data_IF_372664606628
#
_entry.id   IF_372664606628
#
_cell.length_a   1.000
_cell.length_b   1.000
_cell.length_c   1.000
_cell.angle_alpha   90.00
_cell.angle_beta   90.00
_cell.angle_gamma   90.00
#
_symmetry.space_group_name_H-M   'P 1'
#
loop_
_entity.id
_entity.type
_entity.pdbx_description
1 polymer ?
#
# COMPACT_ATOMS: atom_id res chain seq x y z
N UNK A 1 -68.84 -42.45 -12.76
CA UNK A 1 -68.62 -40.97 -11.92
C UNK A 1 -67.12 -41.74 -11.13
N UNK A 2 -66.04 -40.74 -11.75
CA UNK A 2 -64.74 -41.01 -10.94
C UNK A 2 -64.36 -39.63 -10.62
N UNK A 3 -64.40 -39.02 -9.94
CA UNK A 3 -63.54 -37.88 -9.39
C UNK A 3 -62.43 -37.95 -8.66
N UNK A 4 -61.43 -37.13 -9.80
CA UNK A 4 -60.22 -37.49 -9.65
C UNK A 4 -59.69 -36.40 -8.63
N UNK A 5 -58.61 -37.02 -7.48
CA UNK A 5 -57.85 -36.39 -6.56
C UNK A 5 -57.15 -35.26 -6.91
N UNK A 6 -57.04 -33.86 -7.08
CA UNK A 6 -55.80 -32.99 -7.29
C UNK A 6 -54.86 -32.99 -6.13
N UNK A 7 -53.55 -33.31 -6.78
CA UNK A 7 -52.18 -33.33 -5.77
C UNK A 7 -52.26 -32.46 -5.57
N UNK A 8 -52.77 -31.71 -4.05
CA UNK A 8 -52.23 -30.03 -3.58
C UNK A 8 -50.71 -30.56 -2.18
N UNK A 9 -50.19 -31.65 -3.06
CA UNK A 9 -48.59 -31.91 -1.83
C UNK A 9 -47.38 -31.46 -2.63
N UNK A 10 -47.42 -31.18 -3.74
CA UNK A 10 -46.35 -30.69 -4.56
C UNK A 10 -45.41 -29.38 -4.30
N UNK A 11 -46.79 -28.70 -4.38
CA UNK A 11 -46.82 -26.86 -4.41
C UNK A 11 -46.40 -26.42 -2.67
N UNK A 12 -46.37 -26.95 -1.90
CA UNK A 12 -46.04 -26.63 -0.64
C UNK A 12 -44.53 -26.98 -0.67
N UNK A 13 -44.48 -28.01 -0.59
CA UNK A 13 -42.59 -28.33 -0.53
C UNK A 13 -41.75 -27.47 -1.53
N UNK A 14 -42.18 -27.31 -2.76
CA UNK A 14 -41.56 -25.92 -3.75
C UNK A 14 -41.47 -24.55 -3.05
N UNK A 15 -42.89 -23.99 -2.26
CA UNK A 15 -42.00 -22.84 -1.82
C UNK A 15 -41.62 -22.92 -0.26
N UNK A 16 -41.58 -23.81 0.46
CA UNK A 16 -40.64 -24.60 1.51
C UNK A 16 -38.99 -24.64 1.13
N UNK A 17 -38.85 -25.04 0.29
CA UNK A 17 -37.48 -24.75 -0.82
C UNK A 17 -36.88 -23.50 -1.19
N UNK A 18 -37.64 -23.13 -1.63
CA UNK A 18 -37.22 -21.57 -1.96
C UNK A 18 -37.08 -20.23 -0.85
N UNK A 19 -37.47 -20.48 0.04
CA UNK A 19 -37.78 -20.08 1.51
C UNK A 19 -36.51 -20.11 2.15
N UNK A 20 -36.23 -21.45 2.60
CA UNK A 20 -35.05 -21.63 2.85
C UNK A 20 -33.77 -21.60 1.93
N UNK A 21 -33.77 -21.75 0.67
CA UNK A 21 -32.51 -20.79 -0.22
C UNK A 21 -32.66 -19.83 -0.24
N UNK A 22 -33.59 -18.58 -0.18
CA UNK A 22 -33.39 -17.20 0.19
C UNK A 22 -33.15 -16.68 1.82
N UNK A 23 -33.22 -17.24 2.75
CA UNK A 23 -32.55 -17.12 4.07
C UNK A 23 -31.00 -17.86 4.28
N UNK A 24 -30.52 -19.17 3.39
CA UNK A 24 -29.53 -18.87 3.31
C UNK A 24 -28.01 -18.26 2.67
N UNK A 25 -29.03 -17.38 1.17
CA UNK A 25 -28.37 -16.34 0.53
C UNK A 25 -28.05 -14.91 1.33
N UNK A 26 -29.41 -14.93 2.25
CA UNK A 26 -29.08 -13.48 3.07
C UNK A 26 -28.26 -13.86 4.33
N UNK A 27 -27.88 -15.14 4.76
CA UNK A 27 -26.94 -15.02 5.97
C UNK A 27 -25.46 -14.97 5.72
N UNK A 28 -25.00 -15.05 3.99
CA UNK A 28 -23.90 -15.07 3.62
C UNK A 28 -23.74 -13.59 3.59
N UNK A 29 -24.60 -12.42 3.68
CA UNK A 29 -24.51 -10.90 2.98
C UNK A 29 -23.96 -10.28 4.78
N UNK A 30 -23.98 -11.01 5.86
CA UNK A 30 -23.90 -10.34 6.59
C UNK A 30 -22.55 -10.20 7.38
N UNK A 31 -21.14 -10.71 6.85
CA UNK A 31 -20.27 -10.65 7.49
C UNK A 31 -19.14 -9.64 7.09
N UNK A 32 -19.53 -8.47 6.44
CA UNK A 32 -18.61 -7.35 5.63
C UNK A 32 -19.02 -6.54 6.20
N UNK A 33 -17.68 -6.69 7.41
CA UNK A 33 -17.82 -5.82 8.07
C UNK A 33 -16.95 -4.54 7.50
N UNK A 34 -17.09 -3.24 7.20
CA UNK A 34 -16.55 -1.85 6.57
C UNK A 34 -15.15 -1.89 7.36
N UNK A 35 -14.42 -1.86 6.84
CA UNK A 35 -12.89 -1.18 7.14
C UNK A 35 -13.23 -0.44 8.06
N UNK A 36 -12.32 -0.37 9.51
CA UNK A 36 -12.72 0.48 10.39
C UNK A 36 -11.82 2.01 9.63
N UNK A 37 -12.04 3.45 9.62
CA UNK A 37 -11.70 4.31 8.99
C UNK A 37 -10.20 4.19 10.30
N UNK A 38 -9.17 4.98 9.29
CA UNK A 38 -7.95 5.57 9.84
C UNK A 38 -8.18 6.78 10.63
N UNK A 39 -7.80 6.68 11.68
CA UNK A 39 -7.60 8.13 12.82
C UNK A 39 -6.62 9.00 12.77
N UNK A 40 -6.62 9.73 11.73
CA UNK A 40 -5.90 11.19 11.09
C UNK A 40 -5.95 12.40 12.65
N UNK A 41 -6.35 11.98 13.40
CA UNK A 41 -6.36 13.29 14.20
C UNK A 41 -5.24 13.76 14.69
N UNK A 42 -4.13 13.23 14.69
CA UNK A 42 -2.57 13.34 14.81
C UNK A 42 -1.77 13.93 13.53
N UNK A 43 -2.58 13.58 12.50
CA UNK A 43 -1.43 14.39 10.96
C UNK A 43 -2.68 15.46 11.08
N UNK A 44 -3.56 15.40 10.98
CA UNK A 44 -4.61 17.08 10.88
C UNK A 44 -4.13 18.00 12.11
N UNK A 45 -3.38 17.88 13.14
CA UNK A 45 -3.02 18.24 13.97
C UNK A 45 -1.77 18.62 13.68
N UNK A 46 -0.98 18.12 12.98
CA UNK A 46 0.65 18.09 12.81
C UNK A 46 1.09 18.69 11.22
N UNK A 47 0.14 18.17 10.47
CA UNK A 47 -0.13 19.13 9.30
C UNK A 47 1.57 18.98 8.56
N UNK A 48 2.48 17.94 8.18
CA UNK A 48 3.69 18.46 7.71
C UNK A 48 3.22 19.05 6.62
N UNK A 49 4.22 19.62 6.30
CA UNK A 49 5.11 20.35 4.93
C UNK A 49 5.71 19.72 3.85
N UNK A 50 6.80 19.41 4.45
CA UNK A 50 8.08 18.31 4.04
C UNK A 50 8.72 17.21 4.89
N UNK A 51 8.60 16.07 4.02
CA UNK A 51 8.99 14.63 4.20
C UNK A 51 10.50 14.64 4.09
N UNK A 52 11.11 13.82 5.01
CA UNK A 52 12.15 13.17 5.17
C UNK A 52 12.08 11.76 4.95
N UNK A 53 12.23 10.61 3.67
CA UNK A 53 12.62 9.56 3.44
C UNK A 53 14.06 9.21 3.70
N UNK A 54 13.55 8.18 5.03
CA UNK A 54 14.97 7.48 5.52
C UNK A 54 15.03 6.22 4.62
N UNK A 55 16.24 5.31 4.22
CA UNK A 55 17.14 4.65 3.57
C UNK A 55 15.96 3.02 4.07
N UNK A 56 14.88 2.57 3.84
CA UNK A 56 14.52 1.43 4.08
C UNK A 56 15.11 0.11 4.52
N UNK A 57 14.48 -0.04 5.87
CA UNK A 57 14.65 -1.30 6.61
C UNK A 57 14.96 -2.55 5.71
N UNK A 58 15.57 -3.41 5.34
CA UNK A 58 15.99 -4.65 4.73
C UNK A 58 15.41 -6.07 5.27
N UNK A 59 14.19 -6.67 5.66
CA UNK A 59 14.21 -8.11 6.23
C UNK A 59 14.35 -8.67 5.46
N UNK A 60 14.75 -8.75 4.23
CA UNK A 60 14.62 -9.76 2.93
C UNK A 60 16.14 -10.04 2.59
N UNK A 61 15.98 -11.56 1.62
CA UNK A 61 17.58 -11.54 1.47
C UNK A 61 18.30 -10.93 -0.08
N UNK A 62 17.05 -9.97 -0.35
CA UNK A 62 17.43 -9.27 -1.50
C UNK A 62 18.16 -8.22 -0.75
N UNK A 63 19.52 -8.04 -1.20
CA UNK A 63 20.52 -6.84 -1.16
C UNK A 63 19.77 -5.74 -1.82
N UNK A 64 19.14 -5.89 -2.93
CA UNK A 64 18.64 -4.47 -3.82
C UNK A 64 17.85 -3.99 -3.05
N UNK A 65 17.09 -4.72 -2.08
CA UNK A 65 15.43 -3.90 -1.68
C UNK A 65 15.40 -3.10 -1.25
N UNK A 66 16.49 -2.31 -0.79
CA UNK A 66 16.81 -1.22 0.48
C UNK A 66 16.59 0.26 -0.84
N UNK A 67 17.39 0.17 -2.12
CA UNK A 67 17.67 1.25 -2.48
C UNK A 67 16.59 1.46 -3.46
N UNK A 68 15.94 -0.05 -4.17
CA UNK A 68 15.03 -0.24 -4.91
C UNK A 68 13.61 -0.24 -4.46
N UNK A 69 13.65 0.21 -3.26
CA UNK A 69 12.37 1.09 -2.15
C UNK A 69 12.31 2.60 -2.66
N UNK A 70 13.54 2.81 -1.80
CA UNK A 70 13.86 3.72 -1.80
C UNK A 70 13.70 4.74 -3.49
N UNK A 71 14.00 4.53 -3.88
CA UNK A 71 13.82 4.88 -5.08
C UNK A 71 12.63 5.31 -5.73
N UNK A 72 11.68 4.67 -5.47
CA UNK A 72 10.35 4.53 -5.82
C UNK A 72 9.26 5.47 -5.23
N UNK A 73 9.64 5.76 -3.97
CA UNK A 73 8.93 6.57 -2.73
C UNK A 73 8.87 8.01 -2.64
N UNK A 74 9.40 8.53 -3.20
CA UNK A 74 9.72 9.81 -3.65
C UNK A 74 8.15 10.22 -4.24
N UNK A 75 8.14 9.90 -5.50
CA UNK A 75 6.82 9.87 -6.17
C UNK A 75 5.60 10.10 -5.96
N UNK A 76 4.63 9.15 -5.08
CA UNK A 76 3.63 9.41 -4.43
C UNK A 76 3.60 10.73 -3.75
N UNK A 77 4.58 10.00 -2.72
CA UNK A 77 4.67 11.66 -1.45
C UNK A 77 4.57 13.05 -2.46
N UNK A 78 5.21 13.22 -3.65
CA UNK A 78 5.04 14.47 -4.06
C UNK A 78 4.03 14.69 -4.84
N UNK A 79 3.52 13.64 -5.56
CA UNK A 79 2.29 13.93 -6.02
C UNK A 79 1.14 13.91 -4.85
N UNK A 80 1.26 13.55 -3.83
CA UNK A 80 0.31 13.92 -2.69
C UNK A 80 0.16 15.41 -2.41
N UNK A 81 1.57 16.00 -3.10
CA UNK A 81 1.74 17.38 -2.55
C UNK A 81 2.66 17.86 -1.67
N UNK A 82 3.53 16.65 -1.11
CA UNK A 82 4.93 17.16 -0.01
C UNK A 82 5.76 17.30 -0.60
N UNK A 83 6.80 18.22 0.07
CA UNK A 83 8.03 18.87 -0.39
C UNK A 83 8.70 17.34 -0.15
N UNK A 84 9.42 16.31 -0.64
CA UNK A 84 10.36 15.67 -0.33
C UNK A 84 11.72 15.99 -0.34
N UNK A 85 12.59 15.73 1.04
CA UNK A 85 13.90 16.11 0.60
C UNK A 85 14.56 15.42 -0.78
N UNK A 86 15.58 15.63 -1.10
CA UNK A 86 16.55 14.71 -2.32
C UNK A 86 16.83 13.45 -1.16
N UNK A 87 16.67 12.00 -1.98
CA UNK A 87 16.87 11.32 -0.96
C UNK A 87 18.97 11.17 -1.27
N UNK A 88 19.03 11.75 -2.18
CA UNK A 88 20.25 11.41 -2.61
C UNK A 88 21.36 12.57 -1.20
N UNK A 89 20.83 13.71 -0.93
CA UNK A 89 20.96 14.37 -0.43
C UNK A 89 21.44 13.65 1.43
N UNK A 90 20.11 13.34 1.59
CA UNK A 90 19.86 12.58 3.02
C UNK A 90 20.89 11.53 2.89
N UNK A 91 20.96 10.54 1.87
CA UNK A 91 22.32 9.62 1.81
C UNK A 91 23.63 9.94 2.22
N UNK A 92 24.04 11.15 1.32
CA UNK A 92 25.09 11.26 1.31
C UNK A 92 24.99 11.83 3.01
N UNK A 93 24.41 12.59 3.29
CA UNK A 93 24.45 13.17 4.79
C UNK A 93 25.00 12.12 5.67
N UNK A 94 24.20 11.41 5.89
CA UNK A 94 24.45 10.18 6.53
C UNK A 94 25.54 9.40 6.22
N UNK A 95 25.43 9.54 5.08
CA UNK A 95 27.32 8.75 4.60
C UNK A 95 28.34 9.22 5.16
N UNK A 96 28.37 10.99 5.03
CA UNK A 96 29.30 10.99 5.79
C UNK A 96 29.91 12.04 6.90
N UNK A 97 28.75 11.59 8.02
CA UNK A 97 28.51 11.36 9.11
C UNK A 97 28.81 9.67 9.85
N UNK A 98 29.24 9.02 8.84
CA UNK A 98 29.77 7.80 9.52
C UNK A 98 28.48 6.76 9.44
N UNK A 99 26.91 6.77 8.81
CA UNK A 99 26.14 5.90 9.09
C UNK A 99 25.83 5.57 7.58
N UNK A 100 26.03 4.37 7.31
CA UNK A 100 26.26 3.79 6.86
C UNK A 100 25.05 3.06 6.86
N UNK A 101 24.53 2.42 7.92
CA UNK A 101 23.30 1.23 7.88
C UNK A 101 21.92 1.83 7.81
N UNK A 102 20.87 1.26 7.54
CA UNK A 102 19.75 1.85 7.58
C UNK A 102 19.44 1.54 8.87
N UNK A 103 19.28 0.52 9.87
CA UNK A 103 18.81 0.59 11.17
C UNK A 103 19.67 1.62 11.83
N UNK A 104 20.66 1.81 12.07
CA UNK A 104 21.38 2.82 12.63
C UNK A 104 21.15 4.85 12.57
N UNK A 105 20.47 4.81 11.13
CA UNK A 105 19.70 5.70 10.67
C UNK A 105 18.62 5.92 11.42
N UNK A 106 18.07 4.64 11.88
CA UNK A 106 16.41 4.96 12.12
C UNK A 106 16.09 4.70 13.51
N UNK A 107 17.78 4.64 14.38
CA UNK A 107 17.85 4.94 15.80
C UNK A 107 18.06 6.79 15.98
N UNK A 108 18.31 7.07 15.29
CA UNK A 108 18.78 8.56 14.72
C UNK A 108 17.52 9.31 15.67
N UNK A 109 17.33 10.10 17.06
CA UNK A 109 16.06 10.63 17.18
C UNK A 109 15.65 11.42 16.50
N UNK A 110 14.01 11.69 16.35
CA UNK A 110 13.36 12.49 15.29
C UNK A 110 14.17 13.76 15.84
N UNK A 111 13.85 14.74 16.53
CA UNK A 111 14.75 16.04 17.01
C UNK A 111 15.67 15.96 16.14
N UNK A 112 16.82 15.13 16.02
CA UNK A 112 18.03 15.22 15.66
C UNK A 112 17.82 15.31 14.47
N UNK A 113 16.88 14.81 13.73
CA UNK A 113 16.96 14.40 12.02
C UNK A 113 15.92 15.44 11.93
N UNK A 114 15.39 16.63 12.10
CA UNK A 114 14.55 17.98 11.63
C UNK A 114 15.61 18.62 12.22
N UNK A 115 16.63 19.16 13.06
CA UNK A 115 18.06 19.50 13.49
C UNK A 115 18.77 19.62 11.88
N UNK A 116 18.66 18.16 11.15
CA UNK A 116 19.98 18.23 10.01
C UNK A 116 19.32 18.75 8.81
N UNK A 117 17.80 18.02 8.78
CA UNK A 117 17.22 18.37 7.20
C UNK A 117 16.26 19.23 7.11
N UNK A 118 15.89 19.96 8.51
CA UNK A 118 14.41 20.90 8.75
C UNK A 118 13.49 20.25 7.98
N UNK A 119 13.13 19.46 7.88
CA UNK A 119 12.01 18.48 7.69
C UNK A 119 11.16 18.27 8.52
N UNK A 120 9.52 18.39 8.54
CA UNK A 120 8.50 18.16 9.72
C UNK A 120 8.40 16.80 9.58
N UNK A 121 8.23 16.17 8.97
CA UNK A 121 7.74 14.39 9.19
C UNK A 121 9.00 13.57 8.54
N UNK A 122 9.12 12.68 9.08
CA UNK A 122 10.08 11.59 8.08
C UNK A 122 8.97 10.45 8.24
N UNK A 123 9.24 9.89 6.86
CA UNK A 123 8.86 8.03 6.76
C UNK A 123 10.33 7.15 6.75
N UNK A 124 9.69 6.13 7.45
CA UNK A 124 10.15 5.16 8.11
C UNK A 124 9.80 3.65 7.18
N UNK A 125 10.56 3.04 6.86
CA UNK A 125 10.27 2.17 5.75
C UNK A 125 10.59 0.86 5.79
N UNK A 126 9.89 -0.07 5.89
CA UNK A 126 10.61 -1.68 6.30
C UNK A 126 9.76 -2.08 5.38
N UNK A 127 10.47 -2.83 4.51
CA UNK A 127 10.81 -4.16 3.27
C UNK A 127 10.97 -5.57 3.96
N UNK A 128 9.83 -6.25 4.00
CA UNK A 128 9.31 -7.28 4.35
C UNK A 128 9.41 -8.43 3.70
N UNK A 129 9.04 -8.18 2.17
CA UNK A 129 9.24 -9.11 1.07
C UNK A 129 9.93 -8.03 -0.48
N UNK A 130 10.94 -8.88 -0.66
CA UNK A 130 11.20 -8.30 -1.85
C UNK A 130 11.79 -9.44 -2.75
N UNK A 131 11.44 -9.45 -4.14
CA UNK A 131 12.13 -10.38 -5.24
C UNK A 131 10.98 -11.39 -5.54
N UNK A 132 11.64 -12.40 -6.38
CA UNK A 132 10.82 -13.53 -6.89
C UNK A 132 11.23 -15.03 -6.46
N UNK A 133 9.85 -15.52 -5.90
CA UNK A 133 9.87 -17.01 -5.45
C UNK A 133 9.77 -17.80 -7.16
N UNK A 134 10.61 -19.30 -6.98
CA UNK A 134 10.09 -19.92 -7.80
C UNK A 134 9.76 -21.21 -7.13
N UNK A 135 8.33 -21.67 -7.95
CA UNK A 135 7.66 -22.56 -8.23
C UNK A 135 7.69 -23.59 -8.82
N UNK A 136 7.44 -24.81 -8.52
CA UNK A 136 7.19 -26.08 -9.56
C UNK A 136 6.46 -25.62 -10.89
N UNK A 137 5.71 -24.52 -10.38
CA UNK A 137 4.17 -24.55 -11.51
C UNK A 137 4.35 -23.10 -12.06
N UNK A 138 4.81 -22.37 -10.95
CA UNK A 138 4.63 -20.82 -11.43
C UNK A 138 5.60 -19.78 -10.50
N UNK A 139 6.48 -19.42 -11.17
CA UNK A 139 7.21 -18.25 -9.99
C UNK A 139 6.56 -16.88 -10.22
N UNK A 140 6.22 -16.25 -8.83
CA UNK A 140 5.74 -15.03 -8.11
C UNK A 140 6.89 -13.93 -7.79
N UNK A 141 6.97 -12.54 -8.77
CA UNK A 141 7.57 -11.62 -7.95
C UNK A 141 6.89 -10.87 -6.75
N UNK A 142 7.07 -11.13 -5.45
CA UNK A 142 6.68 -10.00 -4.76
C UNK A 142 7.63 -9.35 -3.75
N UNK A 143 6.69 -7.52 -4.04
CA UNK A 143 7.27 -6.91 -2.75
C UNK A 143 6.01 -6.37 -2.02
N UNK A 144 6.25 -6.74 -0.55
CA UNK A 144 5.83 -5.84 0.73
C UNK A 144 6.52 -4.88 1.36
N UNK A 145 6.19 -3.69 1.60
CA UNK A 145 6.40 -2.74 2.45
C UNK A 145 5.80 -2.24 3.77
N UNK A 146 5.98 -2.01 4.94
CA UNK A 146 5.31 -1.16 5.56
C UNK A 146 6.02 0.28 6.04
N UNK A 147 5.14 1.60 6.19
CA UNK A 147 5.78 2.87 6.19
C UNK A 147 4.95 3.11 7.95
N UNK A 148 5.69 3.99 8.78
CA UNK A 148 4.88 4.81 9.12
C UNK A 148 5.75 6.48 8.87
N UNK A 149 4.73 7.34 9.50
CA UNK A 149 5.81 8.59 8.96
C UNK A 149 4.97 8.98 11.09
N UNK A 150 6.89 10.05 11.28
CA UNK A 150 6.55 10.38 12.43
C UNK A 150 7.00 11.93 12.43
N UNK A 151 5.76 12.84 13.35
CA UNK A 151 6.30 13.95 13.50
C UNK A 151 7.78 14.27 13.63
N UNK A 152 8.51 15.04 13.41
CA UNK A 152 10.06 14.98 13.53
C UNK A 152 10.08 16.40 14.47
N UNK A 153 8.96 17.15 15.42
CA UNK A 153 9.43 17.68 16.35
C UNK A 153 8.87 17.38 17.59
N UNK A 154 7.73 16.08 17.59
CA UNK A 154 7.25 15.69 18.62
C UNK A 154 7.51 14.57 18.70
N UNK A 155 8.08 13.43 17.67
CA UNK A 155 7.98 12.13 17.61
C UNK A 155 6.45 11.52 17.82
N UNK A 156 5.92 12.16 17.29
CA UNK A 156 4.09 11.47 17.59
C UNK A 156 4.14 10.98 15.62
N UNK A 157 3.63 9.18 15.98
CA UNK A 157 2.81 8.89 15.01
C UNK A 157 1.79 9.35 14.40
N UNK A 158 2.12 9.91 12.82
CA UNK A 158 0.91 10.79 12.14
C UNK A 158 0.00 9.54 11.15
N UNK A 159 1.06 8.70 10.68
CA UNK A 159 0.28 7.47 9.95
C UNK A 159 1.51 6.41 9.58
N UNK A 160 0.43 4.87 9.68
CA UNK A 160 1.12 4.22 9.50
C UNK A 160 0.32 2.91 8.28
N UNK A 161 0.75 2.32 7.42
CA UNK A 161 0.48 1.92 6.83
C UNK A 161 1.61 0.36 6.14
N UNK A 162 0.51 -0.18 5.18
CA UNK A 162 1.12 -1.47 5.04
C UNK A 162 0.48 -2.02 3.29
N UNK A 163 1.66 -1.99 2.26
CA UNK A 163 1.12 -2.37 1.16
C UNK A 163 2.52 -3.53 0.03
N UNK A 164 0.86 -4.17 -0.34
CA UNK A 164 1.95 -5.12 -1.36
C UNK A 164 1.34 -5.07 -3.10
N UNK A 165 2.63 -5.51 -3.59
CA UNK A 165 2.43 -5.87 -5.02
C UNK A 165 2.89 -6.83 -5.67
N UNK A 166 2.44 -7.97 -6.40
CA UNK A 166 2.66 -9.43 -6.82
C UNK A 166 2.47 -9.30 -8.26
N UNK A 167 3.69 -10.30 -8.95
CA UNK A 167 2.87 -10.79 -10.77
C UNK A 167 1.84 -11.39 -10.23
N UNK A 168 1.03 -12.06 -9.66
CA UNK A 168 -0.01 -13.02 -9.40
C UNK A 168 -0.99 -12.38 -9.26
N UNK A 169 -1.37 -11.04 -9.12
CA UNK A 169 -2.34 -10.35 -9.13
C UNK A 169 -2.90 -10.20 -10.54
N UNK A 170 -1.65 -9.28 -11.50
CA UNK A 170 -1.87 -9.72 -13.13
C UNK A 170 -2.25 -10.59 -14.01
N UNK A 171 -2.43 -11.89 -13.24
CA UNK A 171 -3.19 -13.00 -14.01
C UNK A 171 -4.00 -13.28 -13.33
N UNK A 172 -4.50 -13.15 -12.40
CA UNK A 172 -5.88 -13.05 -11.96
C UNK A 172 -6.79 -11.88 -12.69
N UNK A 173 -6.26 -10.51 -13.00
CA UNK A 173 -7.18 -9.27 -13.37
C UNK A 173 -7.47 -9.46 -14.93
N UNK A 174 -6.57 -11.08 -15.57
CA UNK A 174 -7.38 -10.86 -17.17
C UNK A 174 -8.49 -11.55 -17.21
N UNK A 175 -9.12 -11.82 -16.14
CA UNK A 175 -11.00 -12.30 -15.92
C UNK A 175 -11.94 -10.82 -15.27
N UNK A 176 -10.90 -9.57 -15.04
CA UNK A 176 -12.11 -8.46 -14.53
C UNK A 176 -11.57 -7.87 -15.12
N UNK A 177 -12.42 -7.13 -15.99
CA UNK A 177 -13.24 -5.54 -16.54
C UNK A 177 -12.15 -4.64 -17.09
N UNK A 178 -12.74 -3.79 -17.60
CA UNK A 178 -11.70 -2.37 -18.92
C UNK A 178 -10.80 -1.64 -17.02
N UNK A 179 -11.12 -1.89 -16.09
CA UNK A 179 -10.11 -0.88 -15.04
C UNK A 179 -8.91 -2.07 -14.53
N UNK A 180 -8.81 -3.23 -15.20
CA UNK A 180 -7.94 -3.96 -15.19
C UNK A 180 -7.02 -3.61 -16.33
N UNK A 181 -7.64 -3.33 -17.22
CA UNK A 181 -6.50 -2.78 -18.37
C UNK A 181 -5.95 -1.50 -18.52
N UNK A 182 -6.47 -0.71 -17.74
CA UNK A 182 -5.84 0.67 -17.82
C UNK A 182 -4.79 0.53 -16.75
N UNK A 183 -4.45 -0.09 -15.67
CA UNK A 183 -3.44 -0.86 -14.99
C UNK A 183 -2.31 -0.90 -15.83
N UNK A 184 -2.74 -1.95 -16.33
CA UNK A 184 -1.81 -3.19 -17.60
C UNK A 184 -1.25 -1.95 -18.58
N UNK A 185 -1.70 -1.08 -18.90
CA UNK A 185 -1.46 -0.66 -20.59
C UNK A 185 -0.61 0.51 -19.42
N UNK A 186 -0.30 1.44 -18.68
CA UNK A 186 0.80 1.97 -17.45
C UNK A 186 2.30 1.46 -17.40
N UNK A 187 2.00 0.10 -17.50
CA UNK A 187 2.92 -0.69 -16.84
C UNK A 187 3.55 -1.52 -17.82
N UNK A 188 2.97 -1.53 -19.25
CA UNK A 188 3.69 -2.11 -19.97
C UNK A 188 4.51 -1.17 -21.01
N UNK A 189 4.64 -0.38 -21.17
CA UNK A 189 5.44 0.91 -21.46
C UNK A 189 6.63 1.29 -20.58
N UNK A 190 6.92 0.33 -19.73
CA UNK A 190 7.79 0.58 -18.57
C UNK A 190 9.12 -0.68 -19.34
N UNK A 191 8.55 -1.97 -19.62
CA UNK A 191 9.15 -3.47 -18.93
C UNK A 191 9.99 -3.60 -20.11
N UNK A 192 10.51 -2.64 -21.11
CA UNK A 192 11.20 -3.03 -22.34
C UNK A 192 12.59 -2.68 -21.92
N UNK A 193 12.77 -2.47 -20.65
CA UNK A 193 14.66 -1.78 -20.21
C UNK A 193 15.06 -2.12 -18.66
N UNK A 194 14.12 -3.12 -18.28
CA UNK A 194 14.34 -3.25 -16.76
C UNK A 194 14.42 -4.73 -16.46
N UNK A 195 15.54 -5.27 -16.43
CA UNK A 195 16.08 -6.70 -15.95
C UNK A 195 14.94 -7.08 -14.68
N UNK A 196 14.95 -6.36 -13.58
CA UNK A 196 14.41 -6.53 -12.37
C UNK A 196 13.27 -6.73 -12.53
N UNK A 197 12.23 -7.53 -12.69
CA UNK A 197 10.95 -7.78 -12.29
C UNK A 197 10.39 -6.88 -10.46
N UNK A 198 11.23 -7.70 -9.66
CA UNK A 198 11.27 -6.68 -8.16
C UNK A 198 10.92 -5.20 -7.91
N UNK A 199 11.74 -4.78 -8.90
CA UNK A 199 11.87 -2.73 -9.08
C UNK A 199 10.52 -2.24 -9.73
N UNK A 200 9.85 -2.94 -10.60
CA UNK A 200 8.38 -2.78 -11.09
C UNK A 200 7.48 -2.62 -9.98
N UNK A 201 7.36 -4.08 -9.34
CA UNK A 201 6.69 -4.25 -7.98
C UNK A 201 6.99 -3.30 -6.88
N UNK A 202 8.38 -3.19 -6.90
CA UNK A 202 8.37 -1.79 -6.10
C UNK A 202 7.78 -0.95 -6.10
N UNK A 203 7.79 -0.12 -7.40
CA UNK A 203 7.33 1.23 -7.94
C UNK A 203 5.84 0.71 -7.38
N UNK A 204 4.61 -0.56 -7.76
CA UNK A 204 3.73 -0.64 -7.49
C UNK A 204 3.26 -0.29 -5.99
N UNK A 205 3.95 -1.29 -5.42
CA UNK A 205 4.31 -1.49 -3.62
C UNK A 205 4.05 0.24 -3.18
N UNK A 206 5.36 0.91 -3.62
CA UNK A 206 4.85 2.09 -3.39
C UNK A 206 4.02 3.13 -3.36
N UNK A 207 3.59 3.14 -4.55
CA UNK A 207 2.34 3.73 -5.24
C UNK A 207 1.07 3.34 -3.96
N UNK A 208 0.91 2.58 -3.94
CA UNK A 208 -0.17 1.92 -3.11
C UNK A 208 -0.05 1.96 -1.72
N UNK A 209 1.12 2.27 -1.24
CA UNK A 209 1.06 2.40 0.10
C UNK A 209 1.06 3.95 0.36
N UNK A 210 1.69 4.89 -0.57
CA UNK A 210 2.22 6.16 -0.31
C UNK A 210 0.94 7.50 -0.59
N UNK A 211 0.44 6.55 -1.82
CA UNK A 211 -1.15 7.73 -2.52
C UNK A 211 -1.61 7.89 -1.47
N UNK A 212 -2.02 9.26 -1.91
CA UNK A 212 -3.62 9.31 -1.19
C UNK A 212 -4.72 9.28 -1.56
N UNK A 213 -5.38 7.92 -0.48
CA UNK A 213 -6.57 7.74 -1.01
C UNK A 213 -7.08 6.92 0.37
N UNK A 214 -8.60 6.44 0.42
CA UNK A 214 -8.94 5.55 1.31
C UNK A 214 -7.94 5.09 2.10
N UNK A 215 -7.53 5.68 3.50
CA UNK A 215 -6.54 4.93 4.60
C UNK A 215 -5.32 5.35 4.47
N UNK A 216 -5.06 6.17 3.20
CA UNK A 216 -3.73 6.22 2.80
C UNK A 216 -2.94 7.39 3.07
N UNK A 217 -1.99 8.35 3.15
CA UNK A 217 -1.36 9.33 3.10
C UNK A 217 -2.17 10.45 2.59
N UNK A 218 -2.79 11.09 4.07
CA UNK A 218 -3.34 12.53 3.41
C UNK A 218 -2.57 13.48 2.45
N UNK A 219 -3.51 14.96 1.77
CA UNK A 219 -2.58 15.19 0.84
C UNK A 219 -2.23 16.34 1.49
N UNK A 220 -0.91 16.92 0.71
CA UNK A 220 -0.11 17.67 1.52
C UNK A 220 -0.49 19.12 1.12
N UNK A 221 -0.18 20.10 1.48
CA UNK A 221 -0.69 21.58 1.28
C UNK A 221 -0.26 21.95 -0.62
N UNK A 222 0.44 21.28 -0.98
CA UNK A 222 1.08 21.43 -2.49
C UNK A 222 -0.40 20.95 -3.87
N UNK A 223 -1.06 20.06 -2.70
CA UNK A 223 -1.91 19.76 -3.38
C UNK A 223 -3.07 20.35 -4.04
N UNK A 224 -3.61 20.23 -4.83
CA UNK A 224 -5.38 20.98 -5.25
C UNK A 224 -6.33 20.20 -4.33
N UNK A 225 -6.08 19.08 -3.87
CA UNK A 225 -6.87 18.28 -2.74
C UNK A 225 -6.77 18.41 -1.63
N UNK A 226 -5.41 19.48 -0.88
CA UNK A 226 -5.12 19.62 0.60
C UNK A 226 -6.49 19.87 1.08
N UNK A 227 -6.45 19.21 2.51
CA UNK A 227 -7.91 19.06 3.23
C UNK A 227 -9.36 18.71 2.77
N UNK A 228 -9.23 18.30 1.70
CA UNK A 228 -10.46 17.59 0.93
C UNK A 228 -10.62 15.99 1.73
N UNK A 229 -9.95 15.29 2.43
CA UNK A 229 -9.69 14.02 2.97
C UNK A 229 -9.85 13.77 4.06
#
# INVERSE_FOLDING_TARGET
MTLSAFSLGTAVTRWGQLAATWVVVAALGACVTPPTPYDYTAFRQNRPVSMLVLPPLNETPEVSATYGVLSQVTLPLAEAGYYVVPVSLMDETFRQNGLNNPAEIHDVSPRKLREIFGADAAVYIKVTQYGTSYRVIASETRVTARARILDLRTGELLWQGSATASSSESRNSSQGGLAGLLVNAVITQIVETASDTSFKYAGIASQRLLSSRKNGVLYGPRSPNYQTD
#
